data_IF_737710131941
#
_entry.id   IF_737710131941
#
_cell.length_a   1.000
_cell.length_b   1.000
_cell.length_c   1.000
_cell.angle_alpha   90.00
_cell.angle_beta   90.00
_cell.angle_gamma   90.00
#
_symmetry.space_group_name_H-M   'P 1'
#
loop_
_entity.id
_entity.type
_entity.pdbx_description
1 polymer ?
#
# COMPACT_ATOMS: atom_id res chain seq x y z
N UNK A 1 12.89 1.66 -4.16
CA UNK A 1 12.44 2.97 -3.38
C UNK A 1 13.31 3.88 -3.52
N UNK A 2 13.14 4.75 -3.86
CA UNK A 2 14.11 5.71 -5.16
C UNK A 2 13.92 7.46 -4.25
N UNK A 3 15.26 8.10 -4.45
CA UNK A 3 15.87 9.42 -3.83
C UNK A 3 15.28 10.52 -5.21
N UNK A 4 15.42 11.97 -4.34
CA UNK A 4 15.01 12.75 -5.55
C UNK A 4 15.74 12.94 -6.59
N UNK A 5 17.14 12.60 -6.69
CA UNK A 5 18.09 12.26 -7.64
C UNK A 5 18.10 11.20 -8.85
N UNK A 6 16.64 10.22 -7.92
CA UNK A 6 16.65 8.90 -8.98
C UNK A 6 17.21 7.91 -8.40
N UNK A 7 18.12 7.20 -7.29
CA UNK A 7 19.29 6.77 -6.57
C UNK A 7 18.31 5.92 -5.92
N UNK A 8 18.86 4.48 -5.93
CA UNK A 8 18.02 3.90 -4.82
C UNK A 8 18.14 3.86 -3.40
N UNK A 9 17.13 4.20 -2.90
CA UNK A 9 17.70 4.06 -0.92
C UNK A 9 17.50 2.65 -0.21
N UNK A 10 18.83 1.96 -0.30
CA UNK A 10 19.07 0.86 0.05
C UNK A 10 19.33 0.84 1.31
N UNK A 11 19.19 1.62 2.28
CA UNK A 11 18.96 1.52 3.65
C UNK A 11 17.28 1.83 4.24
N UNK A 12 16.23 2.35 3.20
CA UNK A 12 15.00 2.44 3.57
C UNK A 12 14.18 0.82 4.17
N UNK A 13 12.85 1.28 4.82
CA UNK A 13 12.56 0.66 5.56
C UNK A 13 11.03 0.04 5.30
N UNK A 14 10.26 -0.51 5.10
CA UNK A 14 8.77 -0.10 5.14
C UNK A 14 7.99 -1.40 6.16
N UNK A 15 6.29 -0.92 6.07
CA UNK A 15 5.63 -1.33 7.07
C UNK A 15 4.68 -1.69 6.28
N UNK A 16 4.06 -2.50 6.11
CA UNK A 16 2.58 -2.40 5.53
C UNK A 16 1.33 -3.22 6.70
N UNK A 17 0.85 -2.68 6.11
CA UNK A 17 -0.81 -2.91 7.08
C UNK A 17 -1.80 -3.19 6.10
N UNK A 18 -2.81 -3.86 6.24
CA UNK A 18 -4.01 -4.17 5.27
C UNK A 18 -4.37 -5.41 6.03
N UNK A 19 -6.00 -5.64 5.05
CA UNK A 19 -6.94 -6.14 5.49
C UNK A 19 -6.83 -7.89 4.58
N UNK A 20 -7.45 -8.95 5.35
CA UNK A 20 -7.38 -10.03 4.41
C UNK A 20 -7.94 -10.38 2.93
N UNK A 21 -7.78 -11.60 2.59
CA UNK A 21 -8.85 -11.44 1.09
C UNK A 21 -10.20 -11.58 1.16
N UNK A 22 -10.74 -11.46 2.21
CA UNK A 22 -12.22 -11.38 2.48
C UNK A 22 -12.21 -9.99 3.39
N UNK A 23 -11.84 -8.70 3.29
CA UNK A 23 -11.41 -7.80 3.59
C UNK A 23 -11.67 -7.44 5.10
N UNK A 24 -11.41 -8.42 5.54
CA UNK A 24 -11.36 -8.34 7.07
C UNK A 24 -9.84 -8.20 8.08
N UNK A 25 -9.96 -7.29 9.10
CA UNK A 25 -9.09 -7.77 10.25
C UNK A 25 -9.07 -8.02 11.10
N UNK A 26 -8.59 -9.49 11.38
CA UNK A 26 -8.75 -10.08 12.50
C UNK A 26 -8.08 -9.76 13.63
N UNK A 27 -9.08 -8.65 13.75
CA UNK A 27 -8.27 -7.66 14.99
C UNK A 27 -9.89 -7.14 15.92
N UNK A 28 -10.31 -7.00 17.03
CA UNK A 28 -10.79 -6.22 17.90
C UNK A 28 -11.51 -4.75 17.47
N UNK A 29 -11.24 -3.88 17.03
CA UNK A 29 -10.56 -2.89 16.37
C UNK A 29 -11.31 -2.72 14.99
N UNK A 30 -11.59 -3.96 14.50
CA UNK A 30 -12.68 -4.28 13.05
C UNK A 30 -13.70 -3.78 13.61
N UNK A 31 -14.68 -2.68 13.20
CA UNK A 31 -15.84 -2.06 13.16
C UNK A 31 -16.96 -3.54 13.13
N UNK A 32 -16.51 -4.27 12.47
CA UNK A 32 -17.25 -5.62 11.68
C UNK A 32 -17.08 -6.60 12.95
N UNK A 33 -16.25 -6.62 14.28
CA UNK A 33 -15.86 -7.51 14.98
C UNK A 33 -14.19 -8.44 14.31
N UNK A 34 -13.85 -9.03 15.12
CA UNK A 34 -12.79 -9.87 14.98
C UNK A 34 -13.29 -11.01 14.21
N UNK A 35 -12.46 -11.65 13.53
CA UNK A 35 -12.83 -12.71 12.49
C UNK A 35 -11.57 -13.48 11.80
N UNK A 36 -11.77 -15.10 12.41
CA UNK A 36 -10.66 -15.79 11.63
C UNK A 36 -10.19 -15.11 10.25
N UNK A 37 -8.61 -14.88 10.01
CA UNK A 37 -8.52 -14.09 8.73
C UNK A 37 -8.42 -15.84 7.50
N UNK A 38 -8.90 -14.53 6.80
CA UNK A 38 -8.73 -15.62 5.10
C UNK A 38 -7.37 -15.33 4.35
N UNK A 39 -6.88 -16.11 4.34
CA UNK A 39 -6.78 -17.65 4.42
C UNK A 39 -5.89 -17.67 5.78
N UNK A 40 -6.56 -18.68 6.44
CA UNK A 40 -6.43 -18.78 8.19
C UNK A 40 -4.57 -18.31 8.76
N UNK A 41 -4.39 -17.84 9.78
CA UNK A 41 -3.11 -17.73 10.06
C UNK A 41 -2.86 -16.55 9.44
N UNK A 42 -3.17 -15.51 8.71
CA UNK A 42 -2.67 -14.07 7.89
C UNK A 42 -2.56 -13.26 9.25
N UNK A 43 -1.94 -12.24 9.07
CA UNK A 43 -1.54 -11.61 10.02
C UNK A 43 -1.50 -10.19 9.85
N UNK A 44 -1.66 -10.12 8.73
CA UNK A 44 -2.58 -8.25 8.01
C UNK A 44 -1.05 -7.60 8.48
N UNK A 45 -0.03 -7.33 8.56
CA UNK A 45 1.37 -6.57 8.72
C UNK A 45 2.57 -7.81 8.19
N UNK A 46 3.60 -6.61 7.62
CA UNK A 46 4.57 -6.87 7.80
C UNK A 46 5.64 -5.72 8.18
N UNK A 47 7.10 -6.17 8.13
CA UNK A 47 8.02 -5.04 8.65
C UNK A 47 9.47 -5.72 7.68
N UNK A 48 9.86 -4.94 6.31
CA UNK A 48 11.16 -5.25 5.36
C UNK A 48 11.74 -4.27 5.13
N UNK A 49 13.32 -4.64 5.92
CA UNK A 49 13.96 -4.04 4.90
C UNK A 49 14.55 -3.77 2.93
N UNK A 50 15.10 -2.72 2.83
CA UNK A 50 15.23 -2.46 1.19
C UNK A 50 16.90 -3.64 1.42
N UNK A 51 16.84 -4.35 0.18
CA UNK A 51 18.13 -4.43 -0.14
C UNK A 51 19.10 -3.31 -1.19
N UNK A 52 20.48 -3.52 -1.14
CA UNK A 52 20.87 -2.21 -1.84
C UNK A 52 20.51 -1.67 -2.86
N UNK A 53 19.64 -2.41 -3.78
CA UNK A 53 19.06 -1.87 -5.00
C UNK A 53 17.79 -0.89 -4.56
N UNK A 54 17.51 -0.96 -3.66
CA UNK A 54 16.33 0.08 -2.96
C UNK A 54 14.80 -1.09 -2.82
N UNK A 55 15.04 -2.45 -3.40
CA UNK A 55 14.05 -3.02 -3.68
C UNK A 55 13.39 -4.02 -2.00
N UNK A 56 12.10 -3.89 -2.13
CA UNK A 56 11.89 -4.67 -1.26
C UNK A 56 10.75 -5.56 -1.35
N UNK A 57 10.69 -6.47 -0.93
CA UNK A 57 9.60 -7.70 -1.25
C UNK A 57 9.00 -8.53 0.02
N UNK A 58 7.59 -7.87 -0.14
CA UNK A 58 6.44 -8.62 0.59
C UNK A 58 6.00 -10.16 -0.07
N UNK A 59 5.80 -10.83 0.37
CA UNK A 59 4.68 -11.80 0.44
C UNK A 59 3.18 -11.98 1.79
N UNK A 60 2.52 -11.62 0.35
CA UNK A 60 1.14 -11.22 1.06
C UNK A 60 0.02 -11.82 0.30
N UNK A 61 -1.30 -11.58 0.59
CA UNK A 61 -2.35 -11.56 0.00
C UNK A 61 -2.58 -10.35 -0.63
N UNK A 62 -3.62 -10.89 -1.90
CA UNK A 62 -4.37 -9.45 -2.65
C UNK A 62 -5.67 -9.45 -1.52
N UNK A 63 -5.47 -8.31 -0.80
CA UNK A 63 -6.55 -8.18 -0.06
C UNK A 63 -8.06 -7.89 -0.45
N UNK A 64 -8.90 -7.79 0.53
CA UNK A 64 -10.53 -7.75 0.12
C UNK A 64 -10.85 -5.88 -0.42
N UNK A 65 -11.90 -5.66 -0.68
CA UNK A 65 -12.39 -4.33 -0.47
C UNK A 65 -13.18 -4.03 1.18
N UNK A 66 -12.38 -2.22 1.65
CA UNK A 66 -12.99 -2.45 2.63
C UNK A 66 -14.57 -1.16 3.00
N UNK A 67 -14.72 -1.37 3.30
CA UNK A 67 -15.85 -0.33 4.08
C UNK A 67 -15.30 0.93 4.74
N UNK A 68 -15.56 1.80 3.91
CA UNK A 68 -15.75 3.15 4.52
C UNK A 68 -16.71 3.74 5.50
N UNK A 69 -16.09 5.01 6.30
CA UNK A 69 -16.96 5.25 7.33
C UNK A 69 -18.49 6.07 6.86
N UNK A 70 -18.44 6.45 5.53
CA UNK A 70 -19.41 7.06 5.02
C UNK A 70 -20.55 6.49 4.23
N UNK A 71 -19.79 4.99 4.42
CA UNK A 71 -20.70 3.86 3.78
C UNK A 71 -20.96 3.51 2.03
N UNK A 72 -19.68 4.38 1.76
CA UNK A 72 -18.48 3.77 0.70
C UNK A 72 -17.90 2.84 0.70
N UNK A 73 -17.01 2.34 -0.47
CA UNK A 73 -16.31 1.32 -0.34
C UNK A 73 -15.00 1.56 -0.57
N UNK A 74 -13.58 1.76 0.10
CA UNK A 74 -12.42 1.70 -0.47
C UNK A 74 -11.93 0.35 -1.24
N UNK A 75 -11.58 0.67 -2.45
CA UNK A 75 -10.82 -0.39 -3.16
C UNK A 75 -9.93 -1.66 -2.44
N UNK A 76 -9.72 -2.27 -2.96
CA UNK A 76 -8.35 -3.54 -2.51
C UNK A 76 -7.39 -2.77 -2.76
N UNK A 77 -6.62 -2.48 -1.22
CA UNK A 77 -5.28 -1.39 -1.11
C UNK A 77 -4.62 -2.37 -0.30
N UNK A 78 -3.06 -2.14 -0.06
CA UNK A 78 -2.06 -2.11 0.91
C UNK A 78 -1.52 -1.00 1.18
N UNK A 79 -1.76 -0.24 2.36
CA UNK A 79 -1.31 0.50 2.61
C UNK A 79 -0.02 0.67 3.62
N UNK A 80 0.83 1.42 2.71
CA UNK A 80 2.20 1.29 3.04
C UNK A 80 2.80 2.27 3.81
N UNK A 81 3.97 2.10 4.78
CA UNK A 81 4.30 3.49 5.94
C UNK A 81 5.78 3.10 5.35
N UNK A 82 7.12 4.12 5.13
CA UNK A 82 8.25 4.28 3.84
C UNK A 82 8.85 5.25 5.78
N UNK A 83 9.94 4.50 6.03
CA UNK A 83 11.07 4.88 6.67
C UNK A 83 12.32 4.85 5.32
N UNK A 84 13.22 6.08 5.78
CA UNK A 84 14.20 6.51 4.90
C UNK A 84 15.37 7.13 5.90
N UNK A 85 16.49 7.31 5.53
CA UNK A 85 17.77 8.07 6.05
C UNK A 85 16.91 9.52 5.49
N UNK A 86 17.05 10.55 6.51
CA UNK A 86 16.78 12.12 5.61
C UNK A 86 15.31 12.16 6.34
N UNK A 87 14.53 11.14 6.42
CA UNK A 87 12.98 11.51 6.60
C UNK A 87 12.60 11.70 8.11
N UNK A 88 12.25 12.72 8.32
CA UNK A 88 12.09 13.07 10.02
C UNK A 88 10.62 12.41 10.51
N UNK A 89 9.59 12.38 9.82
CA UNK A 89 8.65 11.88 9.68
C UNK A 89 8.36 10.23 8.63
N UNK A 90 7.83 9.61 8.88
CA UNK A 90 7.22 8.41 8.30
C UNK A 90 6.32 8.64 6.87
N UNK A 91 6.46 8.43 5.78
CA UNK A 91 5.61 8.46 4.68
C UNK A 91 4.69 7.30 4.47
N UNK A 92 3.43 8.14 4.40
CA UNK A 92 1.98 7.21 4.36
C UNK A 92 1.69 7.07 2.97
N UNK A 93 1.58 6.24 2.24
CA UNK A 93 1.27 5.78 0.94
C UNK A 93 0.36 4.71 0.77
N UNK A 94 -0.71 4.47 -0.15
CA UNK A 94 -0.82 3.26 -0.48
C UNK A 94 -1.04 2.41 -1.96
N UNK A 95 -0.64 1.48 -1.84
CA UNK A 95 -0.54 0.17 -3.43
C UNK A 95 -2.14 0.19 -3.59
N UNK A 96 -2.62 0.31 -4.62
CA UNK A 96 -3.69 -0.17 -5.43
C UNK A 96 -3.33 -1.27 -6.37
N UNK A 97 -4.65 -1.89 -7.20
CA UNK A 97 -3.93 -3.27 -8.06
C UNK A 97 -4.67 -2.21 -9.39
N UNK A 98 -4.09 -2.93 -10.72
CA UNK A 98 -4.51 -2.00 -11.42
C UNK A 98 -5.88 -2.84 -12.50
N UNK A 99 -6.14 -3.70 -12.10
CA UNK A 99 -7.29 -4.57 -12.14
C UNK A 99 -8.74 -4.06 -11.64
N UNK A 100 -8.41 -3.29 -10.66
CA UNK A 100 -9.61 -3.29 -10.10
C UNK A 100 -10.11 -1.33 -10.46
N UNK A 101 -9.92 -0.85 -12.01
CA UNK A 101 -10.67 0.19 -12.17
C UNK A 101 -11.80 0.78 -12.06
N UNK A 102 -13.22 -0.12 -11.77
CA UNK A 102 -14.00 -0.13 -11.37
C UNK A 102 -14.73 0.48 -9.89
N UNK A 103 -13.63 -0.21 -9.16
CA UNK A 103 -13.35 0.10 -7.85
C UNK A 103 -12.78 1.35 -7.67
N UNK A 104 -11.79 1.76 -8.27
CA UNK A 104 -11.07 2.85 -7.82
C UNK A 104 -11.67 4.09 -8.44
N UNK A 105 -12.95 4.06 -9.09
CA UNK A 105 -13.76 5.29 -9.52
C UNK A 105 -14.54 5.64 -8.64
N UNK A 106 -14.64 4.69 -7.57
CA UNK A 106 -15.52 5.40 -6.26
C UNK A 106 -14.88 5.22 -4.64
N UNK A 107 -13.83 5.03 -5.16
CA UNK A 107 -12.71 4.51 -4.46
C UNK A 107 -12.37 6.52 -3.32
N UNK A 108 -13.03 6.42 -1.86
CA UNK A 108 -12.99 7.89 -1.61
C UNK A 108 -11.77 8.21 -1.55
N UNK A 109 -10.58 7.62 -0.67
CA UNK A 109 -9.44 7.61 -0.74
C UNK A 109 -8.84 8.52 -2.08
N UNK A 110 -8.67 7.51 -2.72
CA UNK A 110 -7.95 7.38 -3.90
C UNK A 110 -8.36 8.99 -4.90
N UNK A 111 -9.98 8.71 -4.55
CA UNK A 111 -11.07 10.41 -5.22
C UNK A 111 -10.17 11.68 -4.49
N UNK A 112 -9.64 11.26 -3.15
CA UNK A 112 -9.04 12.68 -3.15
C UNK A 112 -7.52 13.14 -3.04
N UNK A 113 -7.17 12.03 -4.26
CA UNK A 113 -5.65 12.36 -4.81
C UNK A 113 -6.17 13.21 -5.69
N UNK A 114 -5.07 14.30 -6.16
CA UNK A 114 -5.46 14.40 -7.31
C UNK A 114 -4.97 14.17 -8.58
N UNK A 115 -5.70 14.20 -9.74
CA UNK A 115 -5.98 13.17 -10.98
C UNK A 115 -4.96 12.68 -11.63
N UNK A 116 -3.55 13.36 -11.66
CA UNK A 116 -2.41 13.54 -12.19
C UNK A 116 -1.70 12.87 -11.23
N UNK A 117 -1.75 12.43 -9.84
CA UNK A 117 -1.13 12.03 -9.02
C UNK A 117 -1.48 10.37 -8.83
N UNK A 118 -3.14 9.61 -9.31
CA UNK A 118 -3.32 8.54 -8.71
C UNK A 118 -2.51 7.76 -9.67
N UNK A 119 -2.24 7.65 -10.56
CA UNK A 119 -1.38 6.40 -11.01
C UNK A 119 -0.04 6.20 -10.29
N UNK A 120 0.79 7.67 -9.58
CA UNK A 120 1.84 6.63 -8.34
C UNK A 120 1.18 6.01 -7.59
N UNK A 121 -0.21 5.57 -7.04
CA UNK A 121 -0.55 4.96 -6.28
C UNK A 121 -0.84 3.44 -6.99
N UNK A 122 -1.23 3.24 -7.80
CA UNK A 122 -1.51 2.16 -8.82
C UNK A 122 -0.12 1.39 -8.74
N UNK A 123 -0.45 0.23 -8.52
CA UNK A 123 0.78 -1.13 -9.15
C UNK A 123 0.79 -1.50 -10.48
N UNK A 124 1.87 -1.95 -11.04
CA UNK A 124 2.05 -2.75 -11.93
C UNK A 124 2.14 -4.22 -11.66
N UNK A 125 1.19 -4.78 -12.70
CA UNK A 125 0.84 -6.02 -12.24
C UNK A 125 2.79 -7.18 -13.24
N UNK A 126 3.00 -7.82 -12.70
CA UNK A 126 3.99 -8.46 -13.02
C UNK A 126 3.72 -9.71 -13.53
N UNK A 127 4.89 -10.82 -14.19
CA UNK A 127 4.71 -12.17 -13.91
C UNK A 127 5.23 -13.15 -12.32
N UNK A 128 5.84 -11.52 -11.59
CA UNK A 128 6.17 -12.65 -10.20
C UNK A 128 5.46 -11.79 -8.88
N UNK A 129 3.78 -11.43 -9.40
CA UNK A 129 2.92 -10.09 -8.65
C UNK A 129 2.90 -8.47 -9.00
N UNK A 130 2.87 -8.17 -8.15
CA UNK A 130 2.65 -5.85 -7.96
C UNK A 130 4.22 -5.75 -7.70
N UNK A 131 4.41 -4.69 -8.39
CA UNK A 131 5.35 -3.98 -8.91
C UNK A 131 5.16 -2.26 -8.19
N UNK A 132 5.27 -1.71 -7.75
CA UNK A 132 5.22 -0.17 -7.26
C UNK A 132 6.65 0.77 -7.08
N UNK A 133 6.64 1.24 -7.66
CA UNK A 133 7.89 2.54 -7.54
C UNK A 133 7.82 3.37 -6.56
N UNK A 134 7.68 3.78 -5.28
CA UNK A 134 8.11 4.51 -4.32
C UNK A 134 9.24 5.88 -4.87
N UNK A 135 8.69 6.78 -5.53
CA UNK A 135 9.88 8.16 -5.66
C UNK A 135 9.50 8.78 -4.05
N UNK A 136 10.86 8.86 -3.39
CA UNK A 136 10.40 9.35 -1.65
C UNK A 136 10.26 11.22 -2.20
N UNK A 137 11.10 11.56 -3.48
CA UNK A 137 10.62 12.96 -3.76
C UNK A 137 11.04 13.24 -5.25
N UNK A 138 10.16 13.86 -5.93
CA UNK A 138 9.94 14.47 -7.58
C UNK A 138 10.78 15.87 -7.81
N UNK A 139 11.51 15.86 -9.06
CA UNK A 139 12.18 16.92 -9.22
C UNK A 139 11.17 17.71 -9.49
N UNK A 140 9.95 18.30 -9.48
CA UNK A 140 8.78 19.19 -9.16
C UNK A 140 8.79 19.57 -7.65
N UNK A 141 9.50 18.79 -6.51
CA UNK A 141 9.34 19.48 -5.57
C UNK A 141 7.68 19.39 -4.61
N UNK A 142 7.09 18.21 -5.51
CA UNK A 142 5.68 18.06 -5.14
C UNK A 142 5.52 16.72 -4.04
#
# INVERSE_FOLDING_TARGET
>A
VIDGAGQPIGDAMIETWQADAAGRFNSPTDPRGAAEATPAGFRSLARVFADESGTIVVHTVKPGALPAEDGAVEAPHINVGLFARGMLERLYTRLYFPEDTDAHASDPVLSAVPEADRPKLIAEKTDRGYHLTIHVQNTEGR
#
